data_IF_453994556057
#
_entry.id   IF_453994556057
#
_cell.length_a   1.000
_cell.length_b   1.000
_cell.length_c   1.000
_cell.angle_alpha   90.00
_cell.angle_beta   90.00
_cell.angle_gamma   90.00
#
_symmetry.space_group_name_H-M   'P 1'
#
loop_
_entity.id
_entity.type
_entity.pdbx_description
1 polymer ?
#
# COMPACT_ATOMS: atom_id res chain seq x y z
N UNK A 1 5.06 13.12 30.88
CA UNK A 1 5.68 11.65 31.47
C UNK A 1 4.23 10.79 30.55
N UNK A 2 2.96 10.61 30.74
CA UNK A 2 2.25 9.60 29.85
C UNK A 2 2.51 9.30 29.13
N UNK A 3 2.81 10.21 28.63
CA UNK A 3 2.67 9.55 26.61
C UNK A 3 3.95 8.73 26.33
N UNK A 4 5.22 8.74 27.51
CA UNK A 4 6.11 7.70 27.20
C UNK A 4 5.70 6.71 28.00
N UNK A 5 5.17 6.31 28.98
CA UNK A 5 5.17 5.56 29.31
C UNK A 5 3.69 4.54 28.86
N UNK A 6 3.03 5.20 28.16
CA UNK A 6 1.81 4.42 27.17
C UNK A 6 2.66 4.10 25.77
N UNK A 7 3.90 4.37 25.42
CA UNK A 7 4.72 4.08 24.74
C UNK A 7 5.47 2.42 24.89
N UNK A 8 6.06 2.82 26.06
CA UNK A 8 6.48 1.69 26.91
C UNK A 8 5.83 0.61 27.14
N UNK A 9 4.42 1.02 27.87
CA UNK A 9 3.69 -0.22 27.96
C UNK A 9 3.17 -0.83 26.34
N UNK A 10 3.37 -0.41 25.96
CA UNK A 10 2.89 -0.80 24.28
C UNK A 10 3.83 -1.92 23.45
N UNK A 11 5.07 -1.13 23.88
CA UNK A 11 6.19 -2.31 23.47
C UNK A 11 6.09 -3.61 24.30
N UNK A 12 5.81 -3.66 25.61
CA UNK A 12 6.18 -4.47 25.96
C UNK A 12 5.07 -4.97 26.55
N UNK A 13 3.38 -4.95 25.90
CA UNK A 13 2.49 -6.03 25.98
C UNK A 13 1.47 -5.86 24.89
N UNK A 14 1.95 -5.19 23.72
CA UNK A 14 1.32 -5.70 22.52
C UNK A 14 2.19 -5.95 21.74
N UNK A 15 2.59 -6.84 21.30
CA UNK A 15 3.50 -7.54 19.90
C UNK A 15 2.65 -6.94 19.02
N UNK A 16 3.60 -6.40 18.11
CA UNK A 16 3.82 -6.32 16.73
C UNK A 16 3.68 -7.18 15.73
N UNK A 17 2.52 -7.31 14.79
CA UNK A 17 2.57 -8.10 13.40
C UNK A 17 2.49 -7.39 12.21
N UNK A 18 3.35 -6.65 12.49
CA UNK A 18 3.71 -5.68 11.30
C UNK A 18 3.96 -6.24 9.73
N UNK A 19 3.00 -6.19 8.99
CA UNK A 19 3.35 -6.42 7.82
C UNK A 19 3.11 -5.52 6.41
N UNK A 20 3.49 -5.55 5.53
CA UNK A 20 3.39 -4.58 4.44
C UNK A 20 1.87 -4.66 4.05
N UNK A 21 1.40 -3.67 3.18
CA UNK A 21 -0.08 -3.53 3.27
C UNK A 21 -0.45 -4.86 1.41
N UNK A 22 0.91 -4.58 1.11
CA UNK A 22 0.75 -5.74 0.02
C UNK A 22 2.17 -6.27 -0.30
N UNK A 23 1.59 -7.44 -1.35
CA UNK A 23 2.87 -7.87 -2.02
C UNK A 23 3.31 -7.15 -3.47
N UNK A 24 5.07 -7.66 -3.71
CA UNK A 24 5.40 -6.27 -4.42
C UNK A 24 5.44 -7.46 -6.09
N UNK A 25 4.61 -8.15 -5.71
CA UNK A 25 3.92 -8.80 -7.14
C UNK A 25 2.98 -8.78 -7.56
N UNK A 26 2.14 -8.17 -6.79
CA UNK A 26 0.97 -7.61 -7.12
C UNK A 26 0.55 -7.24 -8.32
N UNK A 27 0.15 -6.57 -9.06
CA UNK A 27 -0.24 -5.54 -10.49
C UNK A 27 -0.05 -4.65 -9.71
N UNK A 28 0.58 -3.29 -10.69
CA UNK A 28 0.42 -2.20 -10.19
C UNK A 28 -0.83 -1.81 -9.86
N UNK A 29 -2.03 -2.02 -10.66
CA UNK A 29 -3.55 -1.66 -10.47
C UNK A 29 -4.01 -2.52 -9.39
N UNK A 30 -3.51 -3.48 -8.58
CA UNK A 30 -3.83 -4.29 -7.46
C UNK A 30 -3.06 -3.39 -6.20
N UNK A 31 -2.07 -2.91 -6.13
CA UNK A 31 -0.96 -2.19 -5.36
C UNK A 31 -1.87 -0.65 -5.38
N UNK A 32 -2.31 -0.29 -6.56
CA UNK A 32 -3.50 1.06 -5.94
C UNK A 32 -4.38 1.05 -5.71
N UNK A 33 -5.05 0.01 -5.68
CA UNK A 33 -6.23 -0.64 -5.20
C UNK A 33 -6.23 -0.60 -4.11
N UNK A 34 -5.23 -1.27 -3.54
CA UNK A 34 -5.02 -1.96 -2.04
C UNK A 34 -5.16 -0.54 -1.44
N UNK A 35 -4.50 0.26 -1.32
CA UNK A 35 -4.08 1.87 -0.74
C UNK A 35 -5.30 2.43 -1.07
N UNK A 36 -6.49 2.37 -2.11
CA UNK A 36 -7.43 3.47 -2.25
C UNK A 36 -8.23 2.58 -1.21
N UNK A 37 -8.41 1.19 -0.88
CA UNK A 37 -9.29 0.69 -0.37
C UNK A 37 -9.26 0.38 0.99
N UNK A 38 -7.90 -0.38 1.23
CA UNK A 38 -7.93 -0.31 2.67
C UNK A 38 -7.10 1.20 3.86
N UNK A 39 -6.56 1.59 2.99
CA UNK A 39 -6.45 3.36 3.70
C UNK A 39 -6.84 4.47 3.76
N UNK A 40 -7.63 4.70 2.47
CA UNK A 40 -8.50 5.91 2.09
C UNK A 40 -9.74 5.34 2.18
N UNK A 41 -10.20 4.27 2.22
CA UNK A 41 -11.77 3.65 2.31
C UNK A 41 -12.17 3.99 1.08
N UNK A 42 -11.59 4.08 -0.12
CA UNK A 42 -12.50 4.38 -1.25
C UNK A 42 -12.90 3.14 -1.94
N UNK A 43 -13.83 3.31 -2.28
CA UNK A 43 -15.36 1.85 -3.11
C UNK A 43 -14.32 1.36 -4.73
N UNK A 44 -14.07 2.30 -5.30
CA UNK A 44 -12.97 1.84 -6.57
C UNK A 44 -11.77 2.98 -6.81
N UNK A 45 -11.25 2.53 -8.14
CA UNK A 45 -10.08 3.20 -8.45
C UNK A 45 -10.29 3.42 -10.22
N UNK A 46 -10.53 4.59 -10.19
CA UNK A 46 -10.63 4.77 -12.08
C UNK A 46 -9.69 5.35 -12.91
N UNK A 47 -9.35 4.52 -13.98
CA UNK A 47 -7.87 5.05 -14.45
C UNK A 47 -8.42 6.03 -15.51
N UNK A 48 -8.09 6.79 -16.51
CA UNK A 48 -8.25 7.67 -17.40
C UNK A 48 -7.34 7.11 -18.52
N UNK A 49 -7.32 7.29 -19.67
CA UNK A 49 -6.58 6.82 -21.15
C UNK A 49 -5.74 7.07 -20.86
N UNK A 50 -5.14 8.01 -20.27
CA UNK A 50 -3.51 8.65 -20.57
C UNK A 50 -2.84 7.63 -18.68
N UNK A 51 -3.81 7.54 -18.44
CA UNK A 51 -2.99 6.26 -16.84
C UNK A 51 -2.68 4.69 -17.31
N UNK A 52 -3.81 4.67 -18.08
CA UNK A 52 -3.82 3.01 -18.63
C UNK A 52 -2.48 2.84 -19.75
N UNK A 53 -2.73 4.14 -20.53
CA UNK A 53 -1.22 3.77 -21.45
C UNK A 53 -0.14 3.77 -20.60
N UNK A 54 0.14 5.17 -19.14
CA UNK A 54 1.44 4.67 -18.80
C UNK A 54 1.73 3.31 -17.84
N UNK A 55 0.62 2.87 -17.04
CA UNK A 55 0.53 1.27 -16.53
C UNK A 55 1.40 0.52 -17.27
N UNK A 56 0.41 0.43 -18.94
CA UNK A 56 0.92 -0.77 -19.31
C UNK A 56 2.59 -0.32 -20.08
N UNK A 57 2.54 0.89 -20.13
CA UNK A 57 4.51 1.25 -20.57
C UNK A 57 5.36 0.93 -19.45
N UNK A 58 4.97 1.32 -18.21
CA UNK A 58 5.94 0.87 -17.00
C UNK A 58 6.23 -0.59 -17.25
N UNK A 59 5.08 -1.90 -17.46
CA UNK A 59 4.63 -3.36 -17.12
C UNK A 59 5.84 -3.74 -18.44
N UNK A 60 5.26 -2.83 -19.45
CA UNK A 60 6.58 -3.22 -20.77
C UNK A 60 7.88 -2.89 -20.07
N UNK A 61 8.53 -2.16 -19.66
CA UNK A 61 9.76 -1.51 -18.99
C UNK A 61 9.98 -2.36 -17.94
N UNK A 62 9.52 -3.27 -17.36
CA UNK A 62 10.12 -4.62 -15.92
C UNK A 62 9.49 -3.82 -14.94
N UNK A 63 8.90 -2.35 -14.97
CA UNK A 63 8.68 -2.13 -13.58
C UNK A 63 7.77 -2.77 -12.55
N UNK A 64 6.97 -3.16 -13.28
CA UNK A 64 5.52 -3.92 -12.54
C UNK A 64 5.75 -4.15 -11.06
N UNK A 65 7.40 -4.57 -10.83
CA UNK A 65 7.23 -5.66 -9.14
C UNK A 65 7.71 -4.06 -8.32
N UNK A 66 7.65 -2.21 -8.72
CA UNK A 66 7.69 -1.52 -7.76
C UNK A 66 6.95 -1.27 -6.92
N UNK A 67 7.18 -0.83 -5.69
CA UNK A 67 6.14 -0.45 -4.72
C UNK A 67 5.25 0.56 -5.26
N UNK A 68 4.03 0.75 -5.10
CA UNK A 68 3.38 2.40 -5.64
C UNK A 68 2.99 2.86 -4.03
#
# INVERSE_FOLDING_TARGET
IELAQAVIDSINNKPSNFKPLYDNNLTIEEKIEKVAKEIYGAKDVAYSKAASRELARLKKLGFDNMPV
#
